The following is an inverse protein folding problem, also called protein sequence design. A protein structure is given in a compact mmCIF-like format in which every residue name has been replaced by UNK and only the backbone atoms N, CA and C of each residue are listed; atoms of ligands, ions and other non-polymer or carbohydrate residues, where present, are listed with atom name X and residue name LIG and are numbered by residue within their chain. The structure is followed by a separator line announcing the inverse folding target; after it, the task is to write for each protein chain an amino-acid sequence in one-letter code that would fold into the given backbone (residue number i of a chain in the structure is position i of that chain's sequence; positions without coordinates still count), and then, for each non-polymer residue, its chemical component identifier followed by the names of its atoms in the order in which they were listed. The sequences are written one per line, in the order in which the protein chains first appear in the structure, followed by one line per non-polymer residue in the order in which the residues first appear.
data_IF_449936181405
#
_entry.id   IF_449936181405
#
_cell.length_a   1.000
_cell.length_b   1.000
_cell.length_c   1.000
_cell.angle_alpha   90.00
_cell.angle_beta   90.00
_cell.angle_gamma   90.00
#
_symmetry.space_group_name_H-M   'P 1'
#
loop_
_entity.id
_entity.type
_entity.pdbx_description
1 polymer ?
#
# COMPACT_ATOMS: atom_id res chain seq x y z
N UNK A 1 11.57 -30.79 -18.58
CA UNK A 1 12.92 -29.49 -19.17
C UNK A 1 12.57 -28.17 -20.05
N UNK A 2 12.40 -27.66 -19.48
CA UNK A 2 12.21 -26.04 -20.52
C UNK A 2 12.30 -26.21 -21.96
N UNK A 3 12.05 -25.94 -22.29
CA UNK A 3 11.68 -25.57 -23.79
C UNK A 3 12.34 -24.08 -24.30
N UNK A 4 13.23 -24.19 -25.02
CA UNK A 4 14.48 -22.82 -25.86
C UNK A 4 14.17 -22.70 -26.94
N UNK A 5 12.93 -21.68 -27.56
CA UNK A 5 12.68 -21.41 -28.54
C UNK A 5 13.42 -19.63 -29.09
N UNK A 6 14.41 -20.21 -30.21
CA UNK A 6 14.80 -18.74 -30.41
C UNK A 6 13.56 -18.01 -31.30
N UNK A 7 13.58 -16.56 -31.06
CA UNK A 7 12.54 -15.95 -31.77
C UNK A 7 12.58 -15.08 -32.76
N UNK A 8 11.86 -14.74 -33.87
CA UNK A 8 12.34 -13.75 -35.05
C UNK A 8 12.75 -12.67 -34.56
N UNK A 9 12.43 -12.19 -33.60
CA UNK A 9 13.64 -10.71 -33.04
C UNK A 9 14.77 -10.95 -32.70
N UNK A 10 15.50 -12.24 -32.51
CA UNK A 10 16.87 -12.73 -32.01
C UNK A 10 17.12 -12.94 -30.92
N UNK A 11 15.95 -13.12 -29.73
CA UNK A 11 15.76 -13.18 -28.80
C UNK A 11 15.70 -14.87 -28.17
N UNK A 12 15.61 -15.28 -26.89
CA UNK A 12 15.76 -16.57 -26.21
C UNK A 12 14.77 -16.85 -25.60
N UNK A 13 13.68 -17.59 -25.77
CA UNK A 13 12.44 -17.73 -24.84
C UNK A 13 12.10 -19.25 -24.74
N UNK A 14 12.54 -19.10 -23.22
CA UNK A 14 12.65 -20.12 -22.55
C UNK A 14 10.85 -20.53 -22.02
N UNK A 15 10.30 -21.87 -22.11
CA UNK A 15 8.93 -22.24 -21.75
C UNK A 15 9.07 -23.33 -20.98
N UNK A 16 8.52 -22.95 -19.57
CA UNK A 16 8.79 -24.43 -18.75
C UNK A 16 6.91 -24.99 -19.00
N UNK A 17 6.55 -25.81 -19.51
CA UNK A 17 5.53 -26.68 -18.79
C UNK A 17 5.22 -27.84 -17.87
N UNK A 18 4.81 -27.78 -16.89
CA UNK A 18 4.58 -29.14 -16.27
C UNK A 18 3.23 -28.99 -15.44
N UNK A 19 2.84 -30.37 -15.34
CA UNK A 19 1.48 -30.53 -15.32
C UNK A 19 0.98 -30.51 -13.51
N UNK A 20 -0.09 -29.76 -13.54
CA UNK A 20 -0.35 -29.08 -12.35
C UNK A 20 0.02 -27.70 -12.16
N UNK A 21 1.34 -27.41 -12.69
CA UNK A 21 1.47 -26.10 -12.77
C UNK A 21 1.09 -24.91 -13.82
N UNK A 22 1.43 -23.51 -13.57
CA UNK A 22 0.83 -22.65 -14.31
C UNK A 22 1.95 -22.39 -15.90
N UNK A 23 1.75 -22.44 -17.27
CA UNK A 23 2.89 -22.59 -18.13
C UNK A 23 3.83 -20.96 -18.11
N UNK A 24 4.83 -21.25 -17.22
CA UNK A 24 5.78 -20.13 -17.05
C UNK A 24 6.61 -19.82 -18.13
N UNK A 25 7.25 -18.94 -18.56
CA UNK A 25 8.09 -18.39 -19.54
C UNK A 25 8.62 -17.11 -19.78
N UNK A 26 9.98 -16.85 -20.08
CA UNK A 26 10.39 -15.97 -20.06
C UNK A 26 11.35 -15.77 -21.40
N UNK A 27 11.64 -14.22 -21.23
CA UNK A 27 12.70 -13.95 -22.86
C UNK A 27 13.81 -13.25 -22.11
N UNK A 28 15.06 -13.73 -23.26
CA UNK A 28 16.04 -13.55 -22.66
C UNK A 28 17.18 -12.91 -24.06
N UNK A 29 17.92 -12.51 -23.53
CA UNK A 29 18.93 -11.96 -24.63
C UNK A 29 19.90 -13.05 -25.29
N UNK A 30 20.97 -13.74 -24.46
CA UNK A 30 21.49 -15.05 -25.04
C UNK A 30 20.71 -16.52 -24.84
N UNK A 31 21.09 -17.42 -25.62
CA UNK A 31 20.70 -18.97 -25.32
C UNK A 31 20.65 -19.54 -23.84
N UNK A 32 22.54 -19.02 -23.47
CA UNK A 32 22.57 -19.55 -22.16
C UNK A 32 21.40 -18.83 -20.63
N UNK A 33 21.56 -17.49 -20.75
CA UNK A 33 20.81 -17.23 -19.42
C UNK A 33 19.18 -17.94 -19.84
N UNK A 34 18.92 -18.21 -21.08
CA UNK A 34 17.61 -19.01 -20.65
C UNK A 34 17.60 -20.25 -20.89
N UNK A 35 18.78 -21.12 -21.01
CA UNK A 35 19.21 -22.27 -20.34
C UNK A 35 19.44 -22.59 -18.58
N UNK A 36 20.12 -21.36 -18.71
CA UNK A 36 20.55 -21.78 -17.07
C UNK A 36 18.78 -21.26 -16.21
N UNK A 37 18.23 -20.19 -16.66
CA UNK A 37 16.99 -20.33 -16.04
C UNK A 37 15.81 -21.09 -16.20
N UNK A 38 15.88 -21.41 -17.32
CA UNK A 38 15.04 -23.32 -17.48
C UNK A 38 15.50 -23.53 -16.26
N UNK A 39 16.52 -24.40 -15.88
CA UNK A 39 17.24 -25.31 -15.06
C UNK A 39 16.77 -25.15 -13.74
N UNK A 40 17.32 -23.29 -13.38
CA UNK A 40 16.39 -23.35 -11.94
C UNK A 40 15.05 -22.86 -11.71
N UNK A 41 14.65 -22.76 -12.23
CA UNK A 41 12.86 -22.52 -12.25
C UNK A 41 12.40 -23.92 -11.76
N UNK A 42 12.84 -24.78 -13.43
CA UNK A 42 12.47 -26.15 -12.75
C UNK A 42 12.76 -27.16 -11.89
N UNK A 43 13.77 -26.46 -11.29
CA UNK A 43 14.14 -27.23 -9.94
C UNK A 43 13.47 -26.67 -8.46
N UNK A 44 13.19 -25.42 -8.77
CA UNK A 44 12.44 -24.56 -7.42
C UNK A 44 10.95 -25.08 -7.67
N UNK A 45 10.53 -25.75 -8.90
CA UNK A 45 9.63 -26.28 -9.21
C UNK A 45 9.34 -27.79 -8.78
N UNK A 46 10.40 -28.56 -8.85
CA UNK A 46 10.17 -30.03 -8.36
C UNK A 46 10.39 -29.77 -7.02
N UNK A 47 11.34 -28.95 -6.25
CA UNK A 47 11.00 -28.90 -4.83
C UNK A 47 10.12 -28.25 -4.00
N UNK A 48 9.29 -27.78 -4.86
CA UNK A 48 8.10 -27.11 -4.15
C UNK A 48 8.10 -25.50 -4.02
N UNK A 49 9.46 -24.75 -4.36
CA UNK A 49 9.38 -23.52 -3.96
C UNK A 49 9.39 -22.68 -4.98
N UNK A 50 8.87 -22.50 -5.86
CA UNK A 50 8.51 -22.12 -7.14
C UNK A 50 7.05 -21.18 -7.02
N UNK A 51 7.66 -19.69 -6.88
CA UNK A 51 7.00 -18.34 -6.98
C UNK A 51 7.01 -17.57 -8.15
N UNK A 52 5.91 -17.86 -8.47
CA UNK A 52 5.98 -16.90 -9.68
C UNK A 52 6.19 -15.39 -9.31
N UNK A 53 7.12 -14.75 -9.33
CA UNK A 53 7.62 -13.18 -9.88
C UNK A 53 6.87 -12.37 -10.40
N UNK A 54 6.61 -12.99 -11.60
CA UNK A 54 5.77 -11.85 -12.79
C UNK A 54 4.71 -11.00 -13.11
N UNK A 55 3.91 -11.53 -12.47
CA UNK A 55 2.93 -10.37 -11.94
C UNK A 55 3.42 -9.54 -11.02
N UNK A 56 4.14 -9.59 -9.67
CA UNK A 56 4.99 -8.78 -8.84
C UNK A 56 6.16 -7.56 -9.82
N UNK A 57 6.48 -8.07 -10.50
CA UNK A 57 7.52 -6.83 -11.57
C UNK A 57 6.76 -6.63 -12.30
N UNK A 58 5.60 -6.87 -13.00
CA UNK A 58 4.26 -6.09 -13.78
C UNK A 58 3.66 -5.21 -12.96
N UNK A 59 3.33 -5.45 -12.20
CA UNK A 59 2.06 -5.06 -11.38
C UNK A 59 3.19 -3.38 -10.44
N UNK A 60 2.58 -2.19 -11.06
CA UNK A 60 3.34 -0.98 -10.49
C UNK A 60 2.56 -0.62 -9.13
N UNK A 61 3.35 0.19 -8.25
CA UNK A 61 2.76 0.73 -7.16
C UNK A 61 1.23 1.36 -7.22
N UNK A 62 1.34 2.25 -8.30
CA UNK A 62 -0.03 3.16 -9.06
C UNK A 62 -1.18 2.32 -9.12
N UNK A 63 -0.49 1.21 -9.85
CA UNK A 63 -1.80 0.03 -10.37
C UNK A 63 -2.37 -0.78 -9.04
N UNK A 64 -1.33 -1.24 -8.20
CA UNK A 64 -1.53 -1.56 -6.39
C UNK A 64 -2.73 -0.65 -6.01
N UNK A 65 -1.89 0.44 -5.84
CA UNK A 65 -3.00 1.80 -4.86
C UNK A 65 -4.59 1.43 -5.31
N UNK A 66 -4.49 1.86 -7.26
CA UNK A 66 -5.92 1.94 -7.58
C UNK A 66 -7.18 0.67 -7.29
N UNK A 67 -6.41 -0.92 -7.63
CA UNK A 67 -6.81 -1.87 -6.71
C UNK A 67 -7.19 -1.40 -5.54
N UNK A 68 -6.43 -1.57 -4.40
CA UNK A 68 -6.30 -1.59 -2.72
C UNK A 68 -7.23 -0.32 -2.78
N UNK A 69 -7.85 0.84 -3.33
CA UNK A 69 -8.56 1.75 -2.63
C UNK A 69 -10.33 1.03 -3.37
N UNK A 70 -10.26 0.66 -4.66
CA UNK A 70 -11.66 -0.51 -5.35
C UNK A 70 -12.04 -1.48 -4.36
N UNK A 71 -11.05 -2.13 -3.87
CA UNK A 71 -11.15 -3.36 -3.24
C UNK A 71 -11.05 -3.25 -1.64
N UNK A 72 -10.52 -2.60 -0.84
CA UNK A 72 -10.00 -2.76 0.36
C UNK A 72 -10.59 -1.11 0.99
N UNK A 73 -10.47 -0.30 0.67
CA UNK A 73 -10.26 1.02 1.20
C UNK A 73 -11.94 1.40 1.03
N UNK A 74 -12.91 1.05 0.35
CA UNK A 74 -14.52 0.66 0.02
C UNK A 74 -15.01 0.70 1.28
N UNK A 75 -14.80 -0.48 1.66
CA UNK A 75 -15.16 -1.49 2.83
C UNK A 75 -15.05 -0.25 4.20
N UNK A 76 -14.47 0.11 4.31
CA UNK A 76 -14.31 0.90 5.47
C UNK A 76 -14.47 2.60 5.29
N UNK A 77 -15.13 3.11 7.29
CA UNK A 77 -15.91 4.10 6.97
C UNK A 77 -15.54 5.58 5.84
N UNK A 78 -16.10 6.18 5.76
CA UNK A 78 -16.00 7.31 4.47
C UNK A 78 -15.13 8.07 4.95
N UNK A 79 -14.81 8.94 6.59
CA UNK A 79 -13.60 9.49 7.08
C UNK A 79 -12.30 8.74 6.71
N UNK A 80 -12.27 7.51 6.75
CA UNK A 80 -11.07 6.78 6.54
C UNK A 80 -10.38 6.93 4.93
N UNK A 81 -11.61 6.46 4.14
CA UNK A 81 -11.54 6.56 2.75
C UNK A 81 -10.75 7.82 2.12
N UNK A 82 -11.59 8.71 2.89
CA UNK A 82 -10.49 9.97 2.38
C UNK A 82 -9.26 10.24 2.95
N UNK A 83 -8.91 9.91 4.17
CA UNK A 83 -7.47 10.03 4.67
C UNK A 83 -6.64 9.09 3.83
N UNK A 84 -7.06 8.04 3.70
CA UNK A 84 -6.63 6.81 2.90
C UNK A 84 -6.45 7.23 1.26
N UNK A 85 -7.24 8.09 0.33
CA UNK A 85 -7.17 8.42 -0.62
C UNK A 85 -6.40 9.99 -0.35
N UNK A 86 -5.91 10.30 0.26
CA UNK A 86 -4.46 11.49 0.70
C UNK A 86 -3.45 11.00 1.05
N UNK A 87 -3.62 9.60 1.23
CA UNK A 87 -2.13 8.92 1.78
C UNK A 87 -1.88 7.85 0.46
N UNK A 88 -2.37 7.50 -0.33
CA UNK A 88 -2.33 6.91 -1.56
C UNK A 88 -1.80 7.87 -2.81
N UNK A 89 -2.21 9.11 -2.71
CA UNK A 89 -1.95 9.91 -3.99
C UNK A 89 -0.66 10.48 -3.81
N UNK A 90 -0.20 10.64 -2.39
CA UNK A 90 1.21 10.77 -2.14
C UNK A 90 2.05 9.59 -2.65
N UNK A 91 1.38 8.52 -2.16
CA UNK A 91 2.41 7.62 -2.50
C UNK A 91 2.67 7.34 -3.66
N UNK A 92 1.38 7.63 -4.71
CA UNK A 92 1.65 7.52 -5.94
C UNK A 92 2.79 8.26 -6.78
N UNK A 93 2.53 9.57 -5.97
CA UNK A 93 3.73 10.89 -6.40
C UNK A 93 5.25 9.94 -6.30
N UNK A 94 5.01 9.48 -5.04
CA UNK A 94 6.60 8.98 -5.07
C UNK A 94 7.13 7.75 -5.45
N UNK A 95 6.18 6.42 -5.28
CA UNK A 95 6.48 5.12 -6.19
C UNK A 95 5.44 4.85 -6.64
N UNK A 96 4.91 5.66 -7.72
CA UNK A 96 4.22 5.15 -9.06
C UNK A 96 4.49 4.49 -9.90
N UNK A 97 5.56 4.88 -10.22
CA UNK A 97 6.35 3.79 -11.46
C UNK A 97 7.17 2.72 -11.14
N UNK A 98 7.68 3.06 -10.55
CA UNK A 98 8.03 1.42 -9.37
C UNK A 98 7.06 0.10 -9.55
N UNK A 99 7.57 -1.30 -9.46
CA UNK A 99 6.96 -2.26 -9.71
C UNK A 99 6.97 -2.25 -8.10
N UNK A 100 5.63 -2.70 -7.98
CA UNK A 100 5.70 -3.29 -6.38
C UNK A 100 7.22 -4.68 -6.02
N UNK A 101 7.45 -4.78 -6.67
CA UNK A 101 8.83 -6.06 -6.20
C UNK A 101 9.98 -5.04 -6.50
N UNK A 102 9.36 -3.89 -6.64
CA UNK A 102 11.06 -2.79 -6.48
C UNK A 102 11.02 -2.18 -5.21
N UNK A 103 10.10 -1.98 -4.34
CA UNK A 103 9.86 -1.02 -3.25
C UNK A 103 11.05 -2.36 -2.35
N UNK A 104 11.99 -1.42 -1.85
CA UNK A 104 12.54 -1.54 -0.79
C UNK A 104 12.31 -1.09 0.33
N UNK A 105 13.04 -1.41 1.80
CA UNK A 105 13.05 -1.20 2.99
C UNK A 105 13.69 0.14 2.99
N UNK A 106 14.72 0.28 2.11
CA UNK A 106 15.56 1.74 2.04
C UNK A 106 14.55 2.79 1.18
N UNK A 107 14.08 2.45 0.26
CA UNK A 107 13.46 3.26 -0.19
C UNK A 107 11.78 3.95 0.39
N UNK A 108 11.38 2.87 0.90
CA UNK A 108 10.24 3.39 2.31
C UNK A 108 11.04 4.37 3.31
N UNK A 109 12.18 4.03 3.80
CA UNK A 109 12.30 4.75 4.93
C UNK A 109 12.65 6.22 4.34
N UNK A 110 13.09 6.42 3.30
CA UNK A 110 13.83 7.75 2.42
C UNK A 110 12.33 8.26 1.83
N UNK A 111 11.16 7.17 1.47
CA UNK A 111 10.00 8.26 1.18
C UNK A 111 9.57 8.80 2.97
N UNK A 112 9.66 8.20 4.48
CA UNK A 112 9.56 8.50 5.56
C UNK A 112 10.59 9.86 5.94
N UNK A 113 11.50 9.93 5.37
CA UNK A 113 12.59 10.75 5.92
C UNK A 113 12.23 12.25 4.90
N UNK A 114 12.10 11.97 3.91
CA UNK A 114 11.42 13.26 3.06
C UNK A 114 10.46 13.59 3.63
N UNK A 115 9.51 13.23 4.05
CA UNK A 115 8.13 13.81 4.52
C UNK A 115 8.67 14.20 5.71
N UNK A 116 9.22 13.91 6.59
CA UNK A 116 9.63 14.91 7.99
C UNK A 116 10.17 15.67 7.81
N UNK A 117 11.34 15.94 6.94
CA UNK A 117 12.02 17.07 6.39
C UNK A 117 11.37 18.23 5.49
N UNK A 118 9.92 17.44 4.93
CA UNK A 118 8.80 18.91 4.38
C UNK A 118 7.73 19.00 5.30
N UNK A 119 8.49 18.87 7.11
CA UNK A 119 6.84 19.50 7.93
C UNK A 119 6.18 18.89 7.98
N UNK A 120 6.07 17.67 7.41
CA UNK A 120 4.67 16.66 7.49
C UNK A 120 4.76 16.30 9.01
N UNK A 121 3.45 16.62 9.77
CA UNK A 121 3.27 15.61 10.99
C UNK A 121 3.58 14.27 11.07
N UNK A 122 3.90 13.25 12.42
CA UNK A 122 4.46 12.49 12.12
C UNK A 122 3.12 11.64 11.92
N UNK A 123 2.20 11.78 12.69
CA UNK A 123 0.68 10.98 12.15
C UNK A 123 0.48 11.11 10.93
N UNK A 124 0.56 11.97 10.37
CA UNK A 124 0.48 12.00 8.68
C UNK A 124 1.40 11.23 7.76
N UNK A 125 2.61 10.87 8.02
CA UNK A 125 3.82 10.02 7.80
C UNK A 125 3.48 8.42 8.11
N UNK A 126 2.90 8.55 9.37
CA UNK A 126 2.45 6.74 9.99
C UNK A 126 0.92 6.73 9.61
N UNK A 127 -0.01 7.22 8.80
CA UNK A 127 -1.06 6.93 8.15
C UNK A 127 -0.69 6.91 6.63
N UNK A 128 0.36 7.42 5.70
CA UNK A 128 0.87 6.34 4.70
C UNK A 128 1.45 5.43 4.83
N UNK A 129 2.60 5.41 5.87
CA UNK A 129 3.35 4.21 6.21
C UNK A 129 2.07 2.92 5.98
N UNK A 130 1.26 2.99 7.17
CA UNK A 130 0.05 2.20 7.32
C UNK A 130 -0.79 1.89 6.07
N UNK A 131 -1.26 2.89 5.37
CA UNK A 131 -1.70 2.13 3.75
C UNK A 131 -0.64 1.64 2.99
N UNK A 132 0.67 1.82 2.70
CA UNK A 132 1.30 1.35 2.16
C UNK A 132 1.70 -0.01 2.96
N UNK A 133 1.99 -0.37 4.15
CA UNK A 133 1.88 -1.55 4.78
C UNK A 133 0.76 -2.67 4.57
N UNK A 134 -0.22 -1.98 4.32
CA UNK A 134 -1.61 -2.74 4.04
C UNK A 134 -1.70 -3.23 3.04
N UNK A 135 -1.23 -2.42 1.73
CA UNK A 135 -1.38 -3.00 0.26
C UNK A 135 -0.23 -4.02 0.32
N UNK A 136 0.81 -3.89 0.93
CA UNK A 136 1.73 -5.15 0.58
C UNK A 136 0.80 -6.17 1.64
N UNK A 137 0.45 -6.11 2.53
CA UNK A 137 0.00 -6.89 2.93
C UNK A 137 -0.82 -8.28 2.04
N UNK A 138 -2.03 -7.53 1.71
CA UNK A 138 -3.29 -7.81 0.58
C UNK A 138 -2.45 -8.36 -0.60
N UNK A 139 -1.25 -7.65 -1.12
CA UNK A 139 -1.00 -8.05 -2.54
C UNK A 139 -0.17 -9.25 -2.07
N UNK A 140 0.30 -9.92 -0.81
CA UNK A 140 1.40 -11.42 -0.21
C UNK A 140 0.40 -12.22 -0.19
N UNK A 141 -0.93 -11.74 0.50
CA UNK A 141 -2.09 -12.72 1.33
C UNK A 141 -3.36 -13.05 0.35
N UNK A 142 -3.55 -12.17 -0.37
CA UNK A 142 -5.39 -12.37 -0.96
C UNK A 142 -4.49 -12.15 -2.48
N UNK A 143 -3.62 -11.20 -3.35
CA UNK A 143 -3.40 -11.19 -4.51
C UNK A 143 -2.52 -12.09 -5.49
N UNK A 144 -1.87 -12.94 -4.37
CA UNK A 144 -1.24 -13.96 -4.93
C UNK A 144 0.29 -13.59 -5.60
N UNK A 145 0.53 -12.34 -5.84
CA UNK A 145 1.58 -11.95 -6.54
C UNK A 145 3.07 -11.99 -6.85
N UNK A 146 3.19 -13.12 -5.93
CA UNK A 146 4.56 -13.67 -5.93
C UNK A 146 5.93 -12.68 -5.17
N UNK A 147 5.02 -11.63 -3.86
CA UNK A 147 5.79 -11.21 -3.01
C UNK A 147 5.73 -12.06 -1.69
N UNK A 148 7.16 -12.18 -1.12
CA UNK A 148 7.64 -12.83 -0.10
C UNK A 148 7.64 -11.70 1.44
N UNK A 149 7.87 -10.95 1.52
CA UNK A 149 8.43 -9.70 2.19
C UNK A 149 7.61 -8.52 2.34
N UNK A 150 7.24 -7.94 3.43
CA UNK A 150 6.41 -6.23 3.16
C UNK A 150 8.09 -5.30 3.52
N UNK A 151 7.82 -4.38 2.90
CA UNK A 151 9.00 -3.47 2.73
C UNK A 151 8.74 -2.78 4.38
N UNK A 152 7.65 -2.17 4.44
CA UNK A 152 7.45 -1.45 5.53
C UNK A 152 7.31 -2.14 6.76
N UNK A 153 7.22 -3.43 7.07
CA UNK A 153 7.10 -4.39 8.34
C UNK A 153 8.59 -3.78 9.18
N UNK A 154 9.65 -3.50 8.51
CA UNK A 154 11.20 -3.31 9.58
C UNK A 154 11.38 -1.56 9.61
N UNK A 155 10.27 -1.44 9.06
CA UNK A 155 10.60 0.07 8.78
C UNK A 155 10.58 1.03 10.60
N UNK A 156 10.97 1.86 10.79
CA UNK A 156 11.12 2.33 12.17
C UNK A 156 9.77 3.33 11.70
N UNK A 157 8.55 2.96 12.54
CA UNK A 157 7.93 5.03 12.56
C UNK A 157 7.87 6.04 13.07
N UNK A 158 7.96 7.28 12.41
CA UNK A 158 8.41 8.12 13.46
C UNK A 158 7.86 7.95 14.96
N UNK A 159 7.86 8.25 16.02
CA UNK A 159 7.24 8.48 17.37
C UNK A 159 5.77 9.08 17.45
N UNK A 160 4.72 8.72 17.92
CA UNK A 160 3.25 9.36 18.05
C UNK A 160 3.60 10.71 18.34
N UNK A 161 3.34 11.80 17.58
CA UNK A 161 3.33 13.37 17.97
C UNK A 161 2.24 13.25 19.76
N UNK A 162 2.55 13.93 20.80
CA UNK A 162 1.76 14.44 21.88
C UNK A 162 0.76 14.84 21.36
N UNK A 163 -0.32 13.74 22.35
CA UNK A 163 -1.85 14.14 22.32
C UNK A 163 -2.30 15.53 22.08
N UNK A 164 -3.35 15.77 21.75
CA UNK A 164 -3.73 16.88 21.93
C UNK A 164 -4.91 16.89 22.52
N UNK A 165 -4.62 16.93 24.26
CA UNK A 165 -5.17 17.28 25.24
C UNK A 165 -5.85 18.18 25.70
N UNK A 166 -5.74 19.32 25.05
CA UNK A 166 -6.32 20.46 25.42
C UNK A 166 -7.86 20.31 25.53
N UNK A 167 -8.53 20.42 27.03
CA UNK A 167 -9.59 20.47 27.15
C UNK A 167 -9.73 22.55 26.84
N UNK A 168 -11.32 22.53 26.90
CA UNK A 168 -11.83 23.86 26.79
C UNK A 168 -11.87 24.14 28.61
N UNK A 169 -11.25 25.54 28.92
CA UNK A 169 -11.53 25.82 30.34
C UNK A 169 -13.12 26.22 30.45
N UNK A 170 -13.39 26.48 31.67
CA UNK A 170 -14.81 27.02 31.59
C UNK A 170 -14.94 28.55 31.05
N UNK A 171 -13.94 29.19 31.16
CA UNK A 171 -14.13 30.92 30.84
C UNK A 171 -14.51 30.89 29.35
N UNK A 172 -13.51 29.72 28.61
CA UNK A 172 -12.76 29.61 27.29
C UNK A 172 -14.84 28.88 26.92
N UNK A 173 -15.36 27.65 27.41
CA UNK A 173 -16.83 27.36 27.16
C UNK A 173 -17.68 28.51 27.23
N UNK A 174 -17.79 29.40 28.45
CA UNK A 174 -18.86 30.52 28.52
C UNK A 174 -18.59 31.57 27.48
N UNK A 175 -17.40 32.05 26.95
CA UNK A 175 -16.89 32.72 25.60
C UNK A 175 -17.56 32.13 24.19
N UNK A 176 -17.41 30.52 23.97
CA UNK A 176 -17.62 30.17 23.37
C UNK A 176 -19.24 30.23 22.85
N UNK A 177 -20.07 29.76 24.47
CA UNK A 177 -21.61 30.17 24.28
C UNK A 177 -22.04 31.05 23.91
N UNK A 178 -21.67 32.32 24.43
CA UNK A 178 -22.26 33.62 24.25
C UNK A 178 -21.92 33.99 22.96
N UNK A 179 -20.98 33.49 22.01
CA UNK A 179 -20.25 33.89 20.62
C UNK A 179 -21.54 33.32 19.59
N UNK A 180 -21.90 32.27 20.54
CA UNK A 180 -22.82 30.98 19.74
C UNK A 180 -24.08 31.35 19.38
N UNK A 181 -24.58 31.95 20.68
CA UNK A 181 -25.63 32.62 21.19
C UNK A 181 -26.11 33.88 19.65
N UNK A 182 -24.93 34.72 20.25
CA UNK A 182 -24.71 36.04 19.00
C UNK A 182 -24.91 35.84 17.26
N UNK A 183 -24.68 34.63 16.88
CA UNK A 183 -24.68 33.79 15.54
C UNK A 183 -25.88 33.06 15.47
N UNK A 184 -26.81 33.65 15.12
CA UNK A 184 -28.26 32.62 14.83
C UNK A 184 -27.79 32.07 13.26
N UNK A 185 -27.43 31.03 13.76
CA UNK A 185 -28.27 29.66 12.82
C UNK A 185 -28.61 28.77 13.92
N UNK A 186 -29.78 28.50 13.50
CA UNK A 186 -31.05 27.59 14.52
C UNK A 186 -30.31 26.73 14.84
N UNK A 187 -30.01 26.00 16.07
CA UNK A 187 -29.99 24.36 16.20
C UNK A 187 -30.91 23.61 16.49
N UNK A 188 -31.52 23.00 15.00
CA UNK A 188 -32.71 22.47 14.80
C UNK A 188 -32.54 21.15 15.50
N UNK A 189 -32.09 21.03 16.13
CA UNK A 189 -31.72 19.34 16.39
C UNK A 189 -31.16 19.38 18.14
N UNK A 190 -32.23 20.32 18.97
CA UNK A 190 -31.72 19.83 20.30
C UNK A 190 -33.01 20.06 20.96
N UNK A 191 -34.16 19.88 20.99
CA UNK A 191 -35.61 19.93 21.69
C UNK A 191 -36.00 18.36 22.11
N UNK A 192 -35.55 17.35 21.48
CA UNK A 192 -35.73 16.09 22.10
C UNK A 192 -35.34 15.32 22.94
N UNK A 193 -34.59 15.35 24.12
CA UNK A 193 -34.10 15.06 25.29
C UNK A 193 -34.04 15.45 26.16
N UNK A 194 -34.78 16.34 26.58
CA UNK A 194 -35.11 16.88 28.11
C UNK A 194 -36.87 16.20 28.38
N UNK A 195 -37.04 15.25 29.23
CA UNK A 195 -38.06 15.46 30.35
C UNK A 195 -37.23 14.66 31.41
N UNK A 196 -36.21 15.54 32.58
CA UNK A 196 -35.89 14.70 34.16
C UNK A 196 -36.08 16.13 34.60
N UNK A 197 -36.97 16.24 35.22
CA UNK A 197 -37.79 16.70 36.93
C UNK A 197 -38.80 15.90 37.66
N UNK A 198 -38.78 15.65 38.37
CA UNK A 198 -37.77 15.72 39.53
C UNK A 198 -37.20 14.34 40.63
#
# INVERSE_FOLDING_TARGET
MATIVKTPSGTWKAVIRKIGWPTTAKTFRTKRDAEDWGRRTEDEIVRGVYLSRAPSEKLTVSAALKRYMEEVSVTKKATTQRSESFSAKHLEAFFGKYSIAAVSAELVAKCRDERLAAGKSNNTVRLQLAVLGHLFRMAIQEWGIGLTFNPVANVRKPSPGAGRDRRLSRDEQQRLFAAADAHSNPPEIVAQYLPFTQ
#
